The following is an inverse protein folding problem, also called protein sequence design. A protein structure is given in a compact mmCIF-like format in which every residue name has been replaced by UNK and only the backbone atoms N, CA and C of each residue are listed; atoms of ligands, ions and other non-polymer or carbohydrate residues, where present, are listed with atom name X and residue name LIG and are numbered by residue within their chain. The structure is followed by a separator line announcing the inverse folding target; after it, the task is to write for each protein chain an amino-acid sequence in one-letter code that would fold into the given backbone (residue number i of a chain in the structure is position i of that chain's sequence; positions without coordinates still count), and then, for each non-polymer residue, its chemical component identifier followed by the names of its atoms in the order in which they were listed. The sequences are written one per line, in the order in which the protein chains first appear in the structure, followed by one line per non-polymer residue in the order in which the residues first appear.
data_IF_612952889516
#
_entry.id   IF_612952889516
#
_cell.length_a   1.000
_cell.length_b   1.000
_cell.length_c   1.000
_cell.angle_alpha   90.00
_cell.angle_beta   90.00
_cell.angle_gamma   90.00
#
_symmetry.space_group_name_H-M   'P 1'
#
loop_
_entity.id
_entity.type
_entity.pdbx_description
1 polymer ?
#
# COMPACT_ATOMS: atom_id res chain seq x y z
N UNK A 1 -12.87 9.00 -10.06
CA UNK A 1 -13.67 8.50 -9.14
C UNK A 1 -14.80 9.39 -8.54
N UNK A 2 -13.60 10.05 -7.52
CA UNK A 2 -14.16 10.89 -5.93
C UNK A 2 -15.01 12.07 -6.48
N UNK A 3 -14.15 12.72 -7.80
CA UNK A 3 -15.11 13.71 -8.16
C UNK A 3 -16.77 13.69 -8.69
N UNK A 4 -17.05 12.46 -8.97
CA UNK A 4 -18.20 11.58 -9.72
C UNK A 4 -19.53 11.60 -8.93
N UNK A 5 -18.41 10.80 -7.03
CA UNK A 5 -19.71 11.04 -6.68
C UNK A 5 -20.40 12.16 -6.09
N UNK A 6 -19.32 12.97 -5.81
CA UNK A 6 -19.41 14.72 -4.96
C UNK A 6 -20.39 15.04 -6.16
N UNK A 7 -20.51 15.12 -7.19
CA UNK A 7 -21.16 15.88 -8.15
C UNK A 7 -22.33 15.29 -8.52
N UNK A 8 -23.00 14.20 -7.99
CA UNK A 8 -24.42 13.16 -8.09
C UNK A 8 -24.63 13.28 -6.74
N UNK A 9 -24.17 12.95 -5.98
CA UNK A 9 -24.37 12.50 -4.72
C UNK A 9 -24.20 13.77 -3.87
N UNK A 10 -25.14 15.02 -3.61
CA UNK A 10 -25.08 16.06 -2.95
C UNK A 10 -24.62 16.23 -1.26
N UNK A 11 -25.58 14.93 -0.80
CA UNK A 11 -25.44 14.41 0.65
C UNK A 11 -24.68 13.79 1.14
N UNK A 12 -23.47 13.57 0.44
CA UNK A 12 -21.90 13.37 0.58
C UNK A 12 -20.71 14.46 0.75
N UNK A 13 -20.66 14.91 1.90
CA UNK A 13 -19.98 15.94 2.92
C UNK A 13 -18.49 15.65 2.23
N UNK A 14 -18.23 14.74 2.68
CA UNK A 14 -16.42 13.97 2.41
C UNK A 14 -16.36 13.06 1.78
N UNK A 15 -15.49 12.82 0.95
CA UNK A 15 -14.92 11.35 0.24
C UNK A 15 -13.73 11.06 0.61
N UNK A 16 -13.35 9.83 1.01
CA UNK A 16 -11.93 9.63 1.52
C UNK A 16 -11.52 8.16 0.00
N UNK A 17 -10.58 8.33 -0.94
CA UNK A 17 -10.00 7.66 -1.59
C UNK A 17 -8.75 6.82 -0.65
N UNK A 18 -8.84 5.46 -0.66
CA UNK A 18 -8.20 4.37 -0.14
C UNK A 18 -7.72 3.19 -1.38
N UNK A 19 -6.31 2.89 -0.95
CA UNK A 19 -5.65 2.05 -1.78
C UNK A 19 -6.24 0.77 -1.17
N UNK A 20 -6.65 -0.12 -2.65
CA UNK A 20 -7.29 -1.71 -2.41
C UNK A 20 -6.53 -2.66 -1.40
N UNK A 21 -5.18 -2.67 -1.40
CA UNK A 21 -4.07 -3.30 -0.75
C UNK A 21 -4.20 -2.58 1.11
N UNK A 22 -4.99 -1.97 1.51
CA UNK A 22 -5.26 -1.79 2.57
C UNK A 22 -6.07 -2.85 3.64
N UNK A 23 -5.95 -3.21 4.63
CA UNK A 23 -6.58 -3.58 5.58
C UNK A 23 -6.76 -3.29 6.87
N UNK A 24 -8.04 -3.15 7.42
CA UNK A 24 -8.49 -2.20 8.47
C UNK A 24 -8.73 -3.64 9.76
N UNK A 25 -7.39 -2.89 10.90
CA UNK A 25 -7.54 -3.90 12.07
C UNK A 25 -8.57 -3.48 12.99
N UNK A 26 -8.71 -1.88 12.73
CA UNK A 26 -9.91 -1.26 13.46
C UNK A 26 -10.83 -0.41 12.62
N UNK A 27 -11.88 0.35 13.50
CA UNK A 27 -12.81 0.97 13.06
C UNK A 27 -10.83 2.62 12.45
N UNK A 28 -11.87 3.12 11.47
CA UNK A 28 -10.79 4.27 11.13
C UNK A 28 -11.51 5.74 11.94
N UNK A 29 -12.26 5.58 12.75
CA UNK A 29 -12.85 6.63 13.65
C UNK A 29 -11.73 7.68 14.01
N UNK A 30 -10.74 6.78 14.74
CA UNK A 30 -9.69 7.70 15.17
C UNK A 30 -8.83 8.67 14.47
N UNK A 31 -8.88 8.37 13.05
CA UNK A 31 -8.46 9.06 12.11
C UNK A 31 -9.37 10.48 11.59
N UNK A 32 -10.50 9.95 11.35
CA UNK A 32 -11.81 11.04 11.47
C UNK A 32 -11.61 11.86 12.30
N UNK A 33 -11.48 11.57 13.37
CA UNK A 33 -11.53 12.45 14.69
C UNK A 33 -10.32 13.26 14.74
N UNK A 34 -9.19 12.98 14.48
CA UNK A 34 -7.72 13.27 13.95
C UNK A 34 -7.87 15.00 12.85
N UNK A 35 -8.28 14.27 11.89
CA UNK A 35 -8.98 15.42 10.99
C UNK A 35 -10.10 16.14 10.83
N UNK A 36 -10.77 15.59 11.43
CA UNK A 36 -12.27 17.26 12.24
C UNK A 36 -12.89 17.62 11.04
N UNK A 37 -12.61 18.96 11.03
CA UNK A 37 -13.42 19.85 9.69
C UNK A 37 -12.17 19.91 8.68
N UNK A 38 -11.05 19.63 8.36
CA UNK A 38 -10.08 19.79 7.66
C UNK A 38 -10.67 19.63 6.18
N UNK A 39 -10.83 20.33 5.56
CA UNK A 39 -11.23 20.64 3.38
C UNK A 39 -10.41 19.61 2.79
N UNK A 40 -8.99 19.32 2.77
CA UNK A 40 -8.36 18.11 2.39
C UNK A 40 -7.82 17.05 3.63
N UNK A 41 -7.77 15.75 3.77
CA UNK A 41 -6.45 15.05 4.31
C UNK A 41 -5.91 14.19 3.51
N UNK A 42 -3.97 14.31 4.11
CA UNK A 42 -3.26 13.55 3.63
C UNK A 42 -2.57 12.73 4.49
N UNK A 43 -1.74 11.79 4.11
CA UNK A 43 -1.21 10.72 4.94
C UNK A 43 0.62 10.58 4.69
N UNK A 44 1.23 10.78 5.43
CA UNK A 44 2.26 11.13 5.01
C UNK A 44 3.29 9.46 5.08
N UNK A 45 4.29 8.80 3.85
CA UNK A 45 4.95 8.14 3.93
C UNK A 45 6.09 7.39 5.55
N UNK A 46 6.06 8.40 6.16
CA UNK A 46 7.26 8.44 7.11
C UNK A 46 8.11 7.63 6.77
N UNK A 47 8.64 7.60 5.81
CA UNK A 47 9.89 6.80 5.38
C UNK A 47 10.98 6.54 6.35
N UNK A 48 11.29 5.43 6.26
CA UNK A 48 12.78 5.06 7.61
C UNK A 48 13.74 5.74 7.31
N UNK A 49 14.50 6.50 8.33
CA UNK A 49 15.50 7.60 7.73
C UNK A 49 17.07 6.76 7.16
N UNK A 50 16.34 5.18 7.14
CA UNK A 50 18.00 4.90 6.07
C UNK A 50 17.23 4.51 4.62
N UNK A 51 16.38 4.91 4.33
CA UNK A 51 15.48 4.95 3.22
C UNK A 51 15.78 6.40 2.10
N UNK A 52 17.04 7.09 2.39
CA UNK A 52 17.61 8.22 1.93
C UNK A 52 17.25 7.95 0.61
N UNK A 53 16.33 9.56 0.44
CA UNK A 53 16.21 9.39 -1.37
C UNK A 53 14.64 9.10 -2.07
N UNK A 54 13.81 7.89 -0.93
CA UNK A 54 12.48 7.68 -1.40
C UNK A 54 11.51 8.62 -1.35
N UNK A 55 12.23 10.08 -0.67
CA UNK A 55 11.01 11.44 -1.12
C UNK A 55 11.24 11.67 -2.58
N UNK A 56 11.39 10.53 -3.15
CA UNK A 56 11.70 11.12 -4.90
C UNK A 56 10.49 9.98 -5.61
N UNK A 57 9.72 9.49 -4.51
CA UNK A 57 8.65 9.17 -4.95
C UNK A 57 6.98 9.57 -4.38
N UNK A 58 7.19 10.75 -3.39
CA UNK A 58 6.61 11.60 -2.59
C UNK A 58 6.90 11.29 -0.63
N UNK A 59 6.38 12.43 -0.47
CA UNK A 59 6.20 12.60 0.89
C UNK A 59 5.05 12.07 1.87
N UNK A 60 4.07 12.13 1.07
CA UNK A 60 2.66 11.36 1.11
C UNK A 60 2.68 10.74 0.55
N UNK A 61 1.61 9.71 0.88
CA UNK A 61 1.30 8.48 0.02
C UNK A 61 -0.29 8.74 0.13
N UNK A 62 -0.58 7.89 -1.15
CA UNK A 62 -1.91 8.06 -1.81
C UNK A 62 -3.22 7.00 -1.10
N UNK A 63 -2.11 6.38 0.25
CA UNK A 63 -3.40 5.25 0.81
C UNK A 63 -4.41 5.50 1.12
N UNK A 64 -4.51 7.05 1.65
CA UNK A 64 -5.03 7.82 2.49
C UNK A 64 -5.33 9.53 1.64
N UNK A 65 -6.57 9.84 1.27
CA UNK A 65 -6.89 10.79 0.71
C UNK A 65 -8.05 11.27 0.43
N UNK A 66 -8.42 12.77 1.72
CA UNK A 66 -9.60 12.86 1.67
C UNK A 66 -10.12 14.43 1.27
N UNK A 67 -11.11 14.52 0.78
CA UNK A 67 -11.88 15.89 0.32
C UNK A 67 -13.09 15.89 1.11
N UNK A 68 -12.99 17.03 1.71
CA UNK A 68 -14.48 17.79 1.95
C UNK A 68 -15.24 18.63 0.54
N UNK A 69 -16.47 18.47 0.74
CA UNK A 69 -17.33 19.27 -0.14
C UNK A 69 -17.06 20.98 0.20
N UNK A 70 -16.24 21.52 0.50
CA UNK A 70 -16.53 22.60 0.36
C UNK A 70 -14.64 23.35 -0.64
N UNK A 71 -15.03 24.67 -0.26
CA UNK A 71 -14.05 25.30 -1.63
C UNK A 71 -12.28 25.01 -1.87
N UNK A 72 -12.14 24.83 -0.88
CA UNK A 72 -10.47 23.95 -0.49
C UNK A 72 -10.46 22.95 -1.13
N UNK A 73 -11.50 21.56 -0.53
CA UNK A 73 -11.31 20.31 -1.11
C UNK A 73 -11.59 19.89 -2.88
N UNK A 74 -12.55 20.81 -2.95
CA UNK A 74 -13.22 20.78 -4.22
C UNK A 74 -12.14 21.22 -5.06
N UNK A 75 -11.71 22.46 -5.02
CA UNK A 75 -10.22 23.05 -5.55
C UNK A 75 -9.02 21.64 -5.63
N UNK A 76 -8.41 21.33 -4.69
CA UNK A 76 -7.98 20.24 -4.84
C UNK A 76 -8.20 19.07 -5.10
N UNK A 77 -8.84 18.53 -5.32
CA UNK A 77 -9.47 17.44 -6.15
C UNK A 77 -9.30 17.22 -7.35
N UNK A 78 -10.32 18.53 -7.74
CA UNK A 78 -10.26 18.92 -8.82
C UNK A 78 -8.42 18.83 -10.37
N UNK A 79 -7.98 19.98 -9.23
CA UNK A 79 -6.26 20.02 -9.35
C UNK A 79 -5.94 18.92 -9.57
N UNK A 80 -6.05 17.54 -8.97
CA UNK A 80 -5.50 16.47 -8.33
C UNK A 80 -5.69 15.59 -9.72
N UNK A 81 -7.41 15.51 -10.29
CA UNK A 81 -7.49 14.61 -11.15
C UNK A 81 -7.08 15.74 -12.61
N UNK A 82 -7.00 16.71 -12.46
CA UNK A 82 -6.30 17.29 -14.21
C UNK A 82 -4.91 16.96 -14.05
N UNK A 83 -4.19 17.04 -12.75
CA UNK A 83 -2.71 16.64 -12.81
C UNK A 83 -2.62 14.94 -12.97
N UNK A 84 -3.38 14.23 -12.99
CA UNK A 84 -3.41 12.98 -12.97
C UNK A 84 -3.73 12.38 -14.84
N UNK A 85 -4.57 13.42 -15.13
CA UNK A 85 -5.11 13.47 -16.41
C UNK A 85 -3.93 13.57 -17.41
N UNK A 86 -3.19 14.82 -17.06
CA UNK A 86 -2.18 15.42 -17.57
C UNK A 86 -0.96 14.65 -17.37
N UNK A 87 -0.79 13.72 -16.46
CA UNK A 87 0.84 12.76 -16.29
C UNK A 87 0.28 12.32 -14.96
N UNK A 88 0.32 10.96 -15.22
CA UNK A 88 0.34 10.20 -14.16
C UNK A 88 1.29 8.51 -15.04
N UNK A 89 2.41 8.67 -14.66
CA UNK A 89 3.08 7.53 -14.86
C UNK A 89 4.13 6.85 -13.51
N UNK A 90 5.01 6.25 -13.99
CA UNK A 90 5.42 5.18 -12.80
C UNK A 90 6.69 5.65 -13.38
N UNK A 91 7.42 6.88 -13.29
CA UNK A 91 8.80 7.65 -13.48
C UNK A 91 9.36 8.94 -12.84
N UNK A 92 10.21 8.84 -12.49
CA UNK A 92 10.52 9.63 -11.62
C UNK A 92 10.95 11.39 -12.19
N UNK A 93 10.74 11.95 -11.66
CA UNK A 93 10.74 13.59 -12.16
C UNK A 93 10.65 14.40 -11.40
N UNK A 94 10.99 15.10 -11.20
CA UNK A 94 11.98 16.41 -10.41
C UNK A 94 10.49 16.80 -9.06
N UNK A 95 9.29 17.01 -10.13
CA UNK A 95 7.86 17.05 -8.77
C UNK A 95 7.02 16.40 -9.38
N UNK A 96 7.50 15.23 -10.12
CA UNK A 96 6.09 14.17 -10.30
C UNK A 96 6.31 12.14 -10.39
N UNK A 97 5.84 11.78 -9.45
CA UNK A 97 6.01 10.49 -10.09
C UNK A 97 4.00 9.91 -9.37
N UNK A 98 3.90 9.07 -10.50
CA UNK A 98 2.15 8.87 -10.40
C UNK A 98 1.15 9.80 -9.90
N UNK A 99 0.11 9.72 -9.19
CA UNK A 99 -0.56 9.86 -8.72
C UNK A 99 -0.07 11.06 -7.17
N UNK A 100 1.11 10.05 -6.91
CA UNK A 100 1.43 10.33 -5.43
C UNK A 100 2.38 11.87 -5.08
N UNK A 101 2.80 12.25 -6.02
CA UNK A 101 3.79 13.33 -5.49
C UNK A 101 3.51 14.44 -5.63
N UNK A 102 2.40 14.86 -6.72
CA UNK A 102 1.54 16.06 -6.25
C UNK A 102 1.38 16.32 -4.93
N UNK A 103 0.76 15.28 -3.95
CA UNK A 103 0.84 15.46 -3.09
C UNK A 103 1.33 16.68 -1.47
N UNK A 104 3.02 16.61 -2.25
CA UNK A 104 3.88 17.31 -1.47
C UNK A 104 3.46 18.54 -1.85
N UNK A 105 2.82 19.42 -2.60
CA UNK A 105 2.97 20.40 -2.65
C UNK A 105 1.43 21.12 -2.00
N UNK A 106 0.75 20.02 -1.35
CA UNK A 106 -0.76 20.52 -1.18
C UNK A 106 -0.99 21.19 -0.11
N UNK A 107 0.27 21.29 1.43
CA UNK A 107 -0.24 21.91 2.58
C UNK A 107 0.04 23.01 2.67
N UNK A 108 1.10 23.77 1.17
CA UNK A 108 1.57 25.12 1.16
C UNK A 108 0.56 25.26 -0.73
N UNK A 109 -0.50 24.50 -0.89
CA UNK A 109 -0.52 25.09 -2.31
C UNK A 109 -2.49 25.31 -2.01
N UNK A 110 -2.85 24.75 -0.82
CA UNK A 110 -4.54 24.90 -0.30
C UNK A 110 -4.52 25.58 1.21
N UNK A 111 -5.18 25.70 1.65
CA UNK A 111 -5.99 25.89 3.10
C UNK A 111 -6.07 25.05 3.71
N UNK A 112 -6.47 24.82 4.94
CA UNK A 112 -7.26 23.82 5.63
C UNK A 112 -6.36 22.32 5.56
N UNK A 113 -5.86 21.78 5.11
CA UNK A 113 -5.37 20.61 4.78
C UNK A 113 -4.58 20.04 6.40
N UNK A 114 -5.02 18.89 6.38
CA UNK A 114 -4.84 17.98 7.51
C UNK A 114 -3.90 17.08 7.09
N UNK A 115 -2.41 16.97 8.16
CA UNK A 115 -1.60 15.61 7.51
C UNK A 115 -2.16 14.75 8.74
N UNK A 116 -2.00 13.60 8.21
CA UNK A 116 -2.66 12.42 9.33
C UNK A 116 -1.53 12.57 10.27
N UNK A 117 -1.61 12.46 11.40
CA UNK A 117 -0.27 11.88 12.78
C UNK A 117 -0.29 10.71 13.20
N UNK A 118 -1.45 9.91 12.89
CA UNK A 118 -1.61 8.67 13.80
C UNK A 118 -0.61 7.75 12.88
N UNK A 119 0.05 7.39 14.07
CA UNK A 119 0.89 6.10 13.42
C UNK A 119 0.60 4.76 13.06
N UNK A 120 -0.68 4.42 13.74
CA UNK A 120 -1.60 3.48 13.34
C UNK A 120 -2.14 3.57 11.90
N UNK A 121 -2.16 4.56 11.18
CA UNK A 121 -2.84 4.47 9.92
C UNK A 121 -1.25 4.61 9.16
N UNK A 122 -1.90 4.12 7.98
CA UNK A 122 -1.12 3.42 6.96
C UNK A 122 1.05 3.07 7.47
N UNK A 123 0.89 2.39 8.74
CA UNK A 123 1.82 1.40 8.72
C UNK A 123 1.86 0.32 7.57
N UNK A 124 3.54 0.15 7.37
CA UNK A 124 3.87 -0.22 5.89
C UNK A 124 5.22 -0.72 6.04
N UNK A 125 6.13 -1.45 4.98
CA UNK A 125 6.75 -2.03 4.59
C UNK A 125 8.23 -1.11 4.94
N UNK A 126 7.76 0.39 4.61
CA UNK A 126 8.96 1.20 4.26
C UNK A 126 9.09 2.27 5.65
N UNK A 127 8.24 2.53 6.65
CA UNK A 127 7.85 2.88 8.17
C UNK A 127 7.39 1.88 9.33
N UNK A 128 7.40 0.62 9.03
CA UNK A 128 7.12 -0.17 9.88
C UNK A 128 8.55 -0.20 11.16
N UNK A 129 9.67 -0.01 10.32
CA UNK A 129 10.88 -0.09 11.65
C UNK A 129 11.20 0.88 12.41
N UNK A 130 10.48 2.07 11.71
CA UNK A 130 9.99 3.47 12.75
C UNK A 130 9.83 3.29 14.24
N UNK A 131 8.99 1.93 14.42
CA UNK A 131 7.73 1.98 15.47
C UNK A 131 8.15 0.47 16.16
N UNK A 132 7.79 0.65 17.22
CA UNK A 132 7.62 -0.62 18.21
C UNK A 132 6.47 -1.40 18.03
N UNK A 133 6.05 -2.36 17.47
CA UNK A 133 4.75 -3.08 17.48
C UNK A 133 4.61 -3.83 18.78
N UNK A 134 3.61 -4.08 19.38
CA UNK A 134 3.25 -4.75 20.46
C UNK A 134 1.75 -5.59 20.43
N UNK A 135 1.35 -6.65 20.47
CA UNK A 135 -0.01 -7.04 20.77
C UNK A 135 -0.37 -7.12 22.22
N UNK A 136 -1.75 -6.19 22.33
CA UNK A 136 -2.04 -6.06 23.43
C UNK A 136 -3.40 -6.31 23.60
N UNK A 137 -3.88 -6.98 24.65
CA UNK A 137 -5.37 -7.39 25.20
C UNK A 137 -6.73 -6.62 23.92
N UNK A 138 -6.49 -5.45 23.64
CA UNK A 138 -7.44 -4.91 22.54
C UNK A 138 -6.87 -4.96 21.07
N UNK A 139 -5.93 -5.77 20.72
CA UNK A 139 -5.36 -6.26 19.67
C UNK A 139 -3.87 -5.26 19.40
N UNK A 140 -3.52 -5.28 18.23
CA UNK A 140 -1.90 -4.67 17.96
C UNK A 140 -2.25 -3.03 18.08
N UNK A 141 -0.79 -2.45 18.82
CA UNK A 141 -0.50 -1.11 19.12
C UNK A 141 0.95 -1.49 18.29
N UNK A 142 0.84 0.54 17.74
CA UNK A 142 2.17 1.32 17.17
C UNK A 142 2.48 1.88 18.00
N UNK A 143 3.79 1.62 18.98
CA UNK A 143 4.19 2.50 20.08
C UNK A 143 2.70 2.70 20.87
N UNK A 144 2.02 3.69 21.17
CA UNK A 144 1.12 3.47 22.37
C UNK A 144 -0.44 3.97 21.56
N UNK A 145 -0.54 4.01 20.65
CA UNK A 145 -1.56 4.19 19.33
C UNK A 145 -2.00 2.68 19.01
N UNK A 146 -3.19 2.40 18.47
CA UNK A 146 -3.84 1.44 17.56
C UNK A 146 -3.04 0.75 16.76
N UNK A 147 -3.31 -0.43 16.09
CA UNK A 147 -2.94 -0.38 14.64
C UNK A 147 -4.42 -0.02 14.05
N UNK A 148 -4.42 0.75 13.07
CA UNK A 148 -6.09 1.10 12.57
C UNK A 148 -5.82 0.76 11.28
N UNK A 149 -4.72 0.60 10.52
CA UNK A 149 -4.72 -0.25 8.77
C UNK A 149 -3.03 -0.27 9.05
N UNK A 150 -3.25 -1.64 7.96
CA UNK A 150 -1.85 -1.86 7.50
C UNK A 150 -1.70 -1.65 5.94
N UNK A 151 -0.64 -0.86 5.13
CA UNK A 151 -0.68 -1.14 3.60
C UNK A 151 0.03 -2.26 3.12
N UNK A 152 -0.10 -3.22 2.83
CA UNK A 152 -0.04 -4.41 2.04
C UNK A 152 0.98 -4.48 0.99
N UNK A 153 1.82 -3.38 0.59
CA UNK A 153 2.13 -2.92 -0.48
C UNK A 153 3.71 -3.61 -0.51
N UNK A 154 3.31 -4.08 -2.44
CA UNK A 154 4.39 -5.04 -2.55
C UNK A 154 4.26 -6.98 -1.93
N UNK A 155 2.92 -7.08 -1.45
CA UNK A 155 2.45 -9.03 -1.06
C UNK A 155 2.44 -9.32 -2.03
N UNK A 156 2.77 -10.39 -2.30
CA UNK A 156 3.30 -11.42 -3.67
C UNK A 156 2.50 -12.86 -2.85
N UNK A 157 1.44 -13.25 -3.38
CA UNK A 157 1.56 -14.67 -3.62
C UNK A 157 2.85 -15.47 -4.17
N UNK A 158 3.57 -16.45 -4.08
CA UNK A 158 4.32 -17.16 -4.37
C UNK A 158 3.99 -18.55 -5.18
N UNK A 159 3.45 -18.59 -4.02
CA UNK A 159 2.14 -20.74 -4.49
C UNK A 159 1.33 -20.37 -3.17
N UNK A 160 0.52 -21.83 -3.39
CA UNK A 160 -0.94 -21.51 -2.24
C UNK A 160 -0.67 -21.84 -1.03
N UNK A 161 0.16 -21.68 -1.01
CA UNK A 161 0.88 -21.43 0.98
C UNK A 161 1.62 -20.19 1.36
N UNK A 162 2.57 -19.83 0.31
CA UNK A 162 3.69 -18.94 0.76
C UNK A 162 3.51 -17.47 0.15
N UNK A 163 3.81 -16.86 0.78
CA UNK A 163 3.48 -15.07 0.99
C UNK A 163 5.12 -14.71 0.78
N UNK A 164 5.30 -13.89 -0.23
CA UNK A 164 6.50 -13.15 0.11
C UNK A 164 5.70 -11.54 0.65
N UNK A 165 6.24 -11.20 1.93
CA UNK A 165 5.49 -10.04 1.88
C UNK A 165 6.61 -8.57 1.79
N UNK A 166 7.57 -8.70 1.10
CA UNK A 166 8.65 -7.54 0.29
C UNK A 166 9.44 -6.92 1.29
N UNK A 167 9.58 -7.20 2.96
CA UNK A 167 10.30 -6.64 3.81
C UNK A 167 11.38 -6.70 3.36
N UNK A 168 12.39 -7.68 2.76
CA UNK A 168 13.40 -7.45 2.47
C UNK A 168 13.87 -6.25 1.52
N UNK A 169 12.85 -5.51 0.88
CA UNK A 169 13.13 -4.46 -0.67
C UNK A 169 13.22 -2.97 0.57
N UNK A 170 12.54 -3.37 2.01
CA UNK A 170 12.75 -2.42 3.00
C UNK A 170 13.69 -2.84 4.43
N UNK A 171 14.60 -3.59 4.00
CA UNK A 171 16.30 -3.97 4.56
C UNK A 171 14.76 -4.04 5.97
N UNK A 172 13.79 -4.96 6.60
CA UNK A 172 13.05 -5.16 7.96
C UNK A 172 12.40 -6.66 8.04
N UNK A 173 12.59 -6.91 8.94
CA UNK A 173 12.44 -8.58 9.55
C UNK A 173 10.83 -8.60 9.60
N UNK A 174 10.67 -9.98 9.43
CA UNK A 174 8.66 -10.13 9.69
C UNK A 174 9.12 -10.75 11.53
N UNK A 175 8.60 -9.85 12.15
CA UNK A 175 9.00 -10.17 13.36
C UNK A 175 7.78 -10.62 13.96
N UNK A 176 7.45 -11.00 14.99
CA UNK A 176 6.34 -11.93 15.60
C UNK A 176 4.96 -11.41 15.33
N UNK A 177 4.90 -10.15 16.20
CA UNK A 177 3.71 -9.72 15.53
C UNK A 177 3.56 -9.25 14.23
N UNK A 178 4.32 -9.00 13.77
CA UNK A 178 4.03 -7.95 11.94
C UNK A 178 3.79 -10.21 11.38
N UNK A 179 4.08 -10.82 11.24
CA UNK A 179 3.64 -12.36 10.90
C UNK A 179 2.60 -12.55 12.05
N UNK A 180 2.50 -12.67 13.13
CA UNK A 180 0.97 -13.48 13.27
C UNK A 180 -0.68 -12.53 13.81
N UNK A 181 -0.13 -11.32 14.13
CA UNK A 181 -1.11 -10.50 14.38
C UNK A 181 -1.30 -9.74 12.81
N UNK A 182 -0.40 -9.34 12.20
CA UNK A 182 -0.60 -8.53 10.19
C UNK A 182 -1.03 -9.13 9.64
N UNK A 183 0.57 -9.85 9.11
CA UNK A 183 -0.02 -10.59 7.45
C UNK A 183 -0.84 -12.27 7.77
N UNK A 184 -0.31 -12.76 8.66
CA UNK A 184 -1.71 -14.14 8.44
C UNK A 184 -2.85 -13.66 8.76
N UNK A 185 -3.21 -12.65 9.42
CA UNK A 185 -4.86 -12.10 9.75
C UNK A 185 -5.56 -11.78 7.79
N UNK A 186 -4.42 -10.83 7.71
CA UNK A 186 -4.65 -10.43 6.61
C UNK A 186 -4.81 -11.65 4.96
N UNK A 187 -3.60 -12.18 5.07
CA UNK A 187 -3.63 -13.30 3.96
C UNK A 187 -4.74 -14.23 4.20
N UNK A 188 -5.09 -14.59 5.57
CA UNK A 188 -6.75 -15.62 5.45
C UNK A 188 -7.67 -14.50 4.94
N UNK A 189 -7.95 -13.43 5.28
CA UNK A 189 -9.28 -12.93 4.95
C UNK A 189 -8.74 -12.40 3.28
N UNK A 190 -7.68 -12.31 3.00
CA UNK A 190 -7.81 -12.10 1.34
C UNK A 190 -7.94 -13.61 0.71
N UNK A 191 -7.56 -14.83 1.17
CA UNK A 191 -8.02 -15.89 0.44
C UNK A 191 -9.62 -16.12 0.99
N UNK A 192 -10.00 -15.75 1.84
CA UNK A 192 -11.87 -15.78 1.93
C UNK A 192 -12.52 -14.77 1.02
N UNK A 193 -11.78 -13.74 0.71
CA UNK A 193 -12.33 -12.93 -0.61
C UNK A 193 -12.09 -13.66 -1.96
N UNK A 194 -10.46 -14.10 -2.04
CA UNK A 194 -10.53 -14.80 -2.99
C UNK A 194 -12.02 -15.83 -3.89
N UNK A 195 -12.08 -16.49 -2.05
CA UNK A 195 -12.85 -17.56 -2.80
C UNK A 195 -14.54 -17.29 -3.02
N UNK A 196 -14.94 -15.89 -2.54
CA UNK A 196 -16.03 -15.55 -2.23
C UNK A 196 -15.99 -14.71 -3.93
N UNK A 197 -15.37 -14.03 -4.24
CA UNK A 197 -15.59 -13.52 -5.84
C UNK A 197 -15.10 -14.83 -6.85
N UNK A 198 -14.49 -15.68 -6.45
CA UNK A 198 -14.14 -17.10 -7.41
C UNK A 198 -16.06 -17.61 -7.31
N UNK A 199 -16.88 -17.78 -6.86
CA UNK A 199 -17.90 -18.43 -6.58
C UNK A 199 -19.17 -17.47 -7.26
N UNK A 200 -18.71 -16.00 -7.75
CA UNK A 200 -19.87 -14.88 -8.30
C UNK A 200 -19.11 -15.02 -9.87
N UNK A 201 -18.15 -14.61 -9.81
CA UNK A 201 -17.49 -14.65 -11.53
C UNK A 201 -16.97 -15.88 -12.30
N UNK A 202 -17.70 -15.56 -13.42
CA UNK A 202 -17.70 -16.07 -14.76
C UNK A 202 -16.44 -17.01 -14.76
N UNK A 203 -15.81 -18.48 -14.71
CA UNK A 203 -14.16 -18.75 -15.03
C UNK A 203 -14.04 -18.23 -16.36
N UNK A 204 -12.91 -17.52 -16.35
CA UNK A 204 -11.77 -17.13 -17.06
C UNK A 204 -12.12 -15.30 -17.34
N UNK A 205 -12.83 -14.77 -16.67
CA UNK A 205 -12.96 -13.54 -15.55
C UNK A 205 -11.48 -13.68 -14.20
N UNK A 206 -11.70 -14.15 -14.06
CA UNK A 206 -10.39 -14.13 -13.06
C UNK A 206 -9.23 -14.20 -14.12
N UNK A 207 -8.38 -13.40 -14.42
CA UNK A 207 -7.21 -13.55 -14.63
C UNK A 207 -6.41 -14.15 -13.81
N UNK A 208 -5.23 -14.95 -14.07
CA UNK A 208 -4.10 -15.30 -12.89
C UNK A 208 -2.99 -13.81 -13.40
N UNK A 209 -2.57 -14.08 -12.16
CA UNK A 209 -1.46 -12.77 -11.80
C UNK A 209 -0.22 -13.06 -12.82
N UNK A 210 -0.35 -14.18 -13.28
CA UNK A 210 0.63 -14.25 -15.03
C UNK A 210 0.26 -13.77 -16.04
N UNK A 211 -1.01 -13.21 -16.32
CA UNK A 211 -1.48 -12.79 -17.26
C UNK A 211 -1.61 -11.28 -17.12
N UNK A 212 -1.09 -10.81 -16.48
CA UNK A 212 -0.62 -9.51 -16.31
C UNK A 212 0.33 -9.18 -16.90
N UNK A 213 0.97 -9.28 -18.31
CA UNK A 213 2.09 -8.69 -18.94
C UNK A 213 2.04 -6.93 -18.39
N UNK A 214 2.33 -7.01 -17.58
CA UNK A 214 3.83 -5.09 -17.06
C UNK A 214 3.84 -5.32 -18.37
N UNK A 215 3.67 -4.10 -18.99
CA UNK A 215 3.76 -3.43 -20.37
C UNK A 215 4.80 -2.73 -20.40
N UNK A 216 5.95 -2.88 -19.34
CA UNK A 216 7.85 -2.69 -18.96
C UNK A 216 8.56 -4.08 -19.18
N UNK A 217 8.36 -4.99 -19.30
CA UNK A 217 9.13 -6.10 -19.29
C UNK A 217 9.34 -6.03 -20.73
N UNK A 218 10.23 -5.03 -21.17
CA UNK A 218 11.50 -5.25 -22.52
C UNK A 218 12.58 -5.89 -21.81
N UNK A 219 13.03 -7.04 -21.76
CA UNK A 219 14.35 -6.74 -21.75
C UNK A 219 14.94 -6.62 -22.76
N UNK A 220 15.88 -5.27 -22.97
CA UNK A 220 17.19 -5.48 -23.74
C UNK A 220 17.86 -6.26 -23.55
N UNK A 221 18.01 -7.40 -23.93
CA UNK A 221 19.45 -8.28 -23.83
C UNK A 221 19.34 -9.23 -25.49
N UNK A 222 20.25 -8.83 -26.07
CA UNK A 222 20.80 -9.16 -27.19
C UNK A 222 21.06 -10.86 -27.06
N UNK A 223 20.38 -11.57 -27.79
CA UNK A 223 21.00 -12.97 -27.30
C UNK A 223 23.03 -13.48 -27.74
N UNK A 224 23.07 -13.99 -26.79
CA UNK A 224 23.80 -14.70 -26.74
C UNK A 224 23.69 -16.04 -25.76
N UNK A 225 23.51 -17.29 -26.54
CA UNK A 225 23.26 -18.40 -25.44
C UNK A 225 24.14 -19.24 -25.05
N UNK A 226 24.06 -19.77 -23.44
CA UNK A 226 24.59 -21.26 -23.16
C UNK A 226 24.67 -20.82 -21.25
N UNK A 227 24.10 -22.06 -20.78
CA UNK A 227 23.96 -22.76 -19.94
C UNK A 227 23.19 -22.00 -18.64
N UNK A 228 22.94 -21.11 -18.26
CA UNK A 228 22.44 -19.89 -17.76
C UNK A 228 21.36 -20.25 -17.02
N UNK A 229 20.25 -21.05 -17.53
CA UNK A 229 19.10 -21.33 -16.78
C UNK A 229 18.99 -22.58 -15.84
N UNK A 230 19.76 -23.24 -15.67
CA UNK A 230 19.63 -24.27 -14.11
C UNK A 230 20.61 -23.45 -13.51
N UNK A 231 21.55 -22.55 -13.49
CA UNK A 231 22.07 -21.85 -12.10
C UNK A 231 21.24 -20.37 -11.80
N UNK A 232 20.31 -20.08 -12.94
CA UNK A 232 19.41 -19.43 -12.10
C UNK A 232 18.16 -19.97 -11.42
N UNK A 233 17.77 -21.27 -12.37
CA UNK A 233 16.52 -21.93 -11.05
C UNK A 233 17.31 -22.49 -9.75
N UNK A 234 18.47 -22.80 -9.78
CA UNK A 234 18.86 -23.27 -8.70
C UNK A 234 19.22 -22.29 -7.76
N UNK A 235 19.61 -21.12 -8.36
CA UNK A 235 19.66 -19.80 -7.17
C UNK A 235 18.53 -19.51 -7.08
N UNK A 236 17.64 -19.55 -7.73
CA UNK A 236 16.32 -19.36 -7.12
C UNK A 236 15.43 -20.40 -6.11
N UNK A 237 15.67 -21.71 -6.35
CA UNK A 237 15.78 -22.38 -5.04
C UNK A 237 16.06 -21.93 -4.24
N UNK A 238 17.62 -22.11 -3.75
CA UNK A 238 18.15 -21.78 -3.00
C UNK A 238 17.74 -20.67 -2.24
N UNK A 239 17.84 -19.53 -3.07
CA UNK A 239 17.06 -18.26 -2.19
C UNK A 239 16.21 -18.30 -1.64
N UNK A 240 15.25 -18.96 -2.13
CA UNK A 240 13.73 -19.68 -1.46
C UNK A 240 14.03 -20.00 0.04
N UNK A 241 14.46 -21.52 -0.36
CA UNK A 241 14.72 -21.95 1.00
C UNK A 241 15.69 -21.26 2.27
N UNK A 242 16.60 -20.80 1.43
CA UNK A 242 16.85 -19.42 2.67
C UNK A 242 16.22 -18.43 3.32
N UNK A 243 15.26 -17.87 2.28
CA UNK A 243 14.70 -17.22 3.10
C UNK A 243 13.33 -17.60 3.60
N UNK A 244 12.75 -18.87 3.69
CA UNK A 244 11.89 -19.76 4.19
C UNK A 244 12.44 -19.58 5.48
N UNK A 245 13.87 -19.99 5.33
CA UNK A 245 14.61 -20.51 6.79
C UNK A 245 15.12 -19.29 7.67
N UNK A 246 15.26 -18.05 7.13
CA UNK A 246 15.40 -16.54 7.40
C UNK A 246 14.16 -15.91 8.00
N UNK A 247 13.41 -16.51 7.41
CA UNK A 247 12.13 -16.01 8.50
C UNK A 247 11.38 -14.76 7.15
N UNK A 248 11.85 -14.74 6.36
CA UNK A 248 11.34 -13.60 5.14
C UNK A 248 9.93 -13.68 4.49
N UNK A 249 9.25 -15.16 4.58
CA UNK A 249 8.03 -15.71 3.73
C UNK A 249 7.05 -15.77 5.06
N UNK A 250 6.02 -15.40 4.78
CA UNK A 250 4.94 -16.52 5.32
C UNK A 250 4.20 -17.29 5.27
N UNK A 251 3.85 -18.70 5.78
CA UNK A 251 3.51 -19.54 5.57
C UNK A 251 2.14 -20.12 5.96
N UNK A 252 1.80 -19.86 5.57
CA UNK A 252 -0.50 -20.14 5.56
C UNK A 252 -1.01 -21.76 5.06
N UNK A 253 -0.67 -22.36 6.32
CA UNK A 253 -1.50 -23.80 5.55
C UNK A 253 -3.16 -23.53 6.13
N UNK A 254 -3.83 -24.28 5.79
CA UNK A 254 -5.66 -24.82 5.97
C UNK A 254 -5.12 -24.98 7.17
N UNK A 255 -6.24 -24.51 8.62
CA UNK A 255 -6.75 -24.75 9.15
C UNK A 255 -7.80 -25.89 8.72
#
# INVERSE_FOLDING_TARGET
MPSFVLSHYTHVDRITYLDADLYFFRDPSDVFDEIEDSSIAIIPHRFHPTFLGREQFGIYNVGWVSFRRDEPGMACLSKWREQCLDWCYVRCETDRFADQKYLDRWPADFSNVAVIQHKGANLAPWNVANYHLRHTESGVCVENEPLIFYHFHYLKQVNKWVYNPGLSEYKTSLVSVLRNDIYVPYIRALREAEAEVRAVLPPGDIRSRGDWRDSTDEPEAQAQGTVSGVAHSIRNVVGFWRGVVAGDYVVVTHE
#
